data_IF_423852282485
#
_entry.id   IF_423852282485
#
_cell.length_a   1.000
_cell.length_b   1.000
_cell.length_c   1.000
_cell.angle_alpha   90.00
_cell.angle_beta   90.00
_cell.angle_gamma   90.00
#
_symmetry.space_group_name_H-M   'P 1'
#
loop_
_entity.id
_entity.type
_entity.pdbx_description
1 polymer ?
#
# COMPACT_ATOMS: atom_id res chain seq x y z
N UNK A 1 -22.94 25.57 28.79
CA UNK A 1 -21.75 25.40 27.97
C UNK A 1 -21.21 26.69 27.21
N UNK A 2 -19.59 27.51 27.56
CA UNK A 2 -19.23 28.59 27.57
C UNK A 2 -18.61 28.37 25.93
N UNK A 3 -18.20 27.33 25.18
CA UNK A 3 -17.24 27.18 24.19
C UNK A 3 -17.95 26.72 23.52
N UNK A 4 -18.45 26.47 22.76
CA UNK A 4 -19.43 25.35 21.26
C UNK A 4 -18.43 25.39 20.51
N UNK A 5 -17.84 26.35 19.73
CA UNK A 5 -17.46 26.08 18.36
C UNK A 5 -15.83 25.79 18.83
N UNK A 6 -15.06 26.15 19.79
CA UNK A 6 -14.04 25.49 20.42
C UNK A 6 -13.68 23.94 20.34
N UNK A 7 -14.66 23.49 21.16
CA UNK A 7 -14.99 21.75 21.19
C UNK A 7 -15.16 21.63 19.56
N UNK A 8 -16.42 21.86 18.76
CA UNK A 8 -16.22 21.79 17.56
C UNK A 8 -14.85 21.21 16.49
N UNK A 9 -14.52 22.68 16.78
CA UNK A 9 -12.75 22.71 16.02
C UNK A 9 -11.83 21.58 16.31
N UNK A 10 -11.82 20.68 18.17
CA UNK A 10 -11.03 20.13 18.20
C UNK A 10 -11.64 18.47 17.93
N UNK A 11 -12.65 17.92 18.17
CA UNK A 11 -13.69 17.08 17.23
C UNK A 11 -12.51 16.83 15.98
N UNK A 12 -12.69 18.21 15.43
CA UNK A 12 -12.49 17.94 13.54
C UNK A 12 -11.13 17.57 13.30
N UNK A 13 -10.25 18.42 14.54
CA UNK A 13 -9.06 18.43 14.34
C UNK A 13 -8.43 16.66 15.15
N UNK A 14 -9.14 16.04 15.74
CA UNK A 14 -8.89 14.94 16.15
C UNK A 14 -9.70 14.10 14.95
N UNK A 15 -10.37 14.07 14.42
CA UNK A 15 -11.03 13.19 13.54
C UNK A 15 -10.40 13.34 11.99
N UNK A 16 -9.90 14.34 11.85
CA UNK A 16 -9.01 14.50 10.49
C UNK A 16 -7.58 13.97 11.22
N UNK A 17 -6.74 14.01 11.82
CA UNK A 17 -5.81 13.27 12.36
C UNK A 17 -5.57 12.06 12.26
N UNK A 18 -6.91 11.55 12.83
CA UNK A 18 -7.11 10.25 13.09
C UNK A 18 -7.59 9.81 11.64
N UNK A 19 -7.97 10.32 10.81
CA UNK A 19 -8.30 10.10 9.08
C UNK A 19 -7.07 9.78 8.32
N UNK A 20 -5.86 10.53 8.26
CA UNK A 20 -4.73 11.33 8.53
C UNK A 20 -3.73 10.14 9.03
N UNK A 21 -4.11 9.38 10.20
CA UNK A 21 -3.10 7.93 10.37
C UNK A 21 -3.67 7.00 9.75
N UNK A 22 -4.73 6.90 9.61
CA UNK A 22 -5.39 5.57 8.59
C UNK A 22 -4.90 5.63 7.14
N UNK A 23 -4.99 6.76 6.72
CA UNK A 23 -4.68 7.07 5.16
C UNK A 23 -2.87 7.20 5.11
N UNK A 24 -2.21 7.53 5.91
CA UNK A 24 -1.03 7.06 5.98
C UNK A 24 -0.51 6.06 6.37
N UNK A 25 -1.29 4.70 6.95
CA UNK A 25 -0.96 3.53 6.88
C UNK A 25 -0.68 2.92 5.60
N UNK A 26 -0.76 3.48 4.57
CA UNK A 26 -0.26 2.99 3.27
C UNK A 26 0.56 1.95 2.72
N UNK A 27 1.83 1.98 3.63
CA UNK A 27 2.87 1.52 3.37
C UNK A 27 2.83 0.11 2.11
N UNK A 28 3.18 0.34 0.87
CA UNK A 28 2.97 -0.52 -0.29
C UNK A 28 3.44 -1.86 0.47
N UNK A 29 3.90 -2.64 0.94
CA UNK A 29 5.12 -3.51 1.47
C UNK A 29 3.69 -4.13 2.19
N UNK A 30 3.29 -3.55 3.21
CA UNK A 30 2.32 -4.29 4.14
C UNK A 30 1.06 -4.47 3.44
N UNK A 31 0.43 -3.30 2.75
CA UNK A 31 -0.32 -3.45 1.53
C UNK A 31 -0.33 -5.04 0.93
N UNK A 32 0.33 -4.80 0.25
CA UNK A 32 1.31 -6.21 -0.60
C UNK A 32 1.01 -7.06 -0.13
N UNK A 33 1.79 -7.56 0.85
CA UNK A 33 1.95 -8.74 2.51
C UNK A 33 0.43 -8.84 3.01
N UNK A 34 -0.64 -8.27 3.37
CA UNK A 34 -1.62 -8.23 3.57
C UNK A 34 -2.53 -8.71 2.34
N UNK A 35 -2.63 -8.27 1.58
CA UNK A 35 -3.36 -9.04 -0.33
C UNK A 35 -2.41 -10.44 -0.26
N UNK A 36 -1.21 -10.51 -0.13
CA UNK A 36 -0.64 -12.15 -0.52
C UNK A 36 -1.28 -13.02 0.64
N UNK A 37 -1.89 -12.56 1.68
CA UNK A 37 -1.92 -13.08 2.52
C UNK A 37 -3.08 -13.81 2.78
N UNK A 38 -4.30 -13.32 2.27
CA UNK A 38 -5.25 -13.00 2.01
C UNK A 38 -6.34 -13.51 0.63
N UNK A 39 -5.41 -13.33 -0.50
CA UNK A 39 -5.87 -13.50 -1.95
C UNK A 39 -5.30 -15.23 -2.51
N UNK A 40 -6.56 -16.19 -2.88
CA UNK A 40 -5.95 -17.40 -3.35
C UNK A 40 -4.68 -16.96 -4.45
N UNK A 41 -3.80 -18.45 -4.53
CA UNK A 41 -3.20 -18.49 -5.10
C UNK A 41 -3.81 -18.70 -7.02
N UNK A 42 -3.17 -17.95 -7.32
CA UNK A 42 -3.97 -17.79 -9.10
C UNK A 42 -3.00 -17.30 -9.62
N UNK A 43 -3.01 -16.94 -10.94
CA UNK A 43 -2.12 -16.27 -11.99
C UNK A 43 -1.93 -15.22 -11.91
N UNK A 44 -2.84 -14.25 -11.03
CA UNK A 44 -3.01 -12.85 -10.53
C UNK A 44 -1.62 -12.62 -9.57
N UNK A 45 -1.64 -14.05 -8.74
CA UNK A 45 -1.13 -14.06 -7.40
C UNK A 45 0.48 -14.23 -8.44
N UNK A 46 0.93 -15.36 -8.73
CA UNK A 46 1.95 -15.30 -9.57
C UNK A 46 2.57 -14.76 -9.97
N UNK A 47 1.85 -14.15 -10.91
CA UNK A 47 2.27 -12.45 -11.94
C UNK A 47 2.67 -11.65 -11.26
N UNK A 48 1.94 -11.24 -10.07
CA UNK A 48 2.30 -10.05 -9.01
C UNK A 48 3.40 -10.01 -8.06
N UNK A 49 3.91 -11.77 -7.67
CA UNK A 49 5.16 -11.64 -6.66
C UNK A 49 6.30 -11.83 -8.00
N UNK A 50 6.58 -12.35 -9.44
CA UNK A 50 7.30 -12.46 -10.42
C UNK A 50 7.71 -10.57 -10.59
N UNK A 51 6.35 -10.03 -10.77
CA UNK A 51 6.74 -8.38 -10.96
C UNK A 51 7.20 -7.95 -9.69
N UNK A 52 6.96 -8.30 -8.58
CA UNK A 52 7.89 -7.99 -7.21
C UNK A 52 9.59 -7.91 -7.43
N UNK A 53 9.44 -9.27 -7.32
CA UNK A 53 10.96 -9.89 -7.64
C UNK A 53 11.78 -9.15 -9.14
N UNK A 54 11.25 -9.38 -9.86
CA UNK A 54 11.99 -8.46 -10.95
C UNK A 54 12.54 -7.22 -10.18
N UNK A 55 11.48 -6.54 -10.59
CA UNK A 55 11.50 -5.08 -9.60
C UNK A 55 12.71 -4.61 -8.64
N UNK A 56 12.07 -5.85 -7.42
CA UNK A 56 13.13 -5.43 -6.04
C UNK A 56 14.78 -5.59 -6.63
N UNK A 57 14.94 -6.62 -7.66
CA UNK A 57 16.23 -7.22 -8.03
C UNK A 57 17.19 -5.95 -8.79
N UNK A 58 16.27 -5.35 -10.09
CA UNK A 58 16.90 -4.36 -10.95
C UNK A 58 17.21 -3.68 -9.80
N UNK A 59 16.17 -2.61 -8.98
CA UNK A 59 16.26 -1.67 -7.96
C UNK A 59 17.72 -2.05 -7.01
N UNK A 60 17.80 -3.08 -6.82
CA UNK A 60 18.84 -3.39 -5.77
C UNK A 60 20.41 -3.40 -6.72
N UNK A 61 20.34 -3.57 -8.09
CA UNK A 61 21.56 -3.68 -9.34
C UNK A 61 21.30 -2.29 -9.57
N UNK A 62 20.62 -1.70 -9.48
CA UNK A 62 20.95 0.61 -9.36
C UNK A 62 21.42 0.94 -8.02
N UNK A 63 21.80 -0.31 -7.30
CA UNK A 63 22.09 0.45 -6.10
C UNK A 63 21.20 1.03 -4.95
N UNK A 64 19.88 0.83 -4.81
CA UNK A 64 18.73 1.71 -4.22
C UNK A 64 19.00 0.89 -3.14
N UNK A 65 18.37 1.32 -1.66
CA UNK A 65 18.35 0.46 -0.29
C UNK A 65 17.65 -0.64 -0.32
N UNK A 66 17.72 -1.59 -0.07
CA UNK A 66 16.59 -2.73 0.51
C UNK A 66 15.49 -1.71 0.60
N UNK A 67 15.22 -1.58 1.54
CA UNK A 67 13.69 -0.75 1.89
C UNK A 67 13.20 0.20 1.06
N UNK A 68 13.54 0.68 0.08
CA UNK A 68 13.44 1.73 -0.93
C UNK A 68 13.42 0.68 -2.34
N UNK A 69 13.83 -0.73 -2.49
CA UNK A 69 13.74 -1.11 -3.35
C UNK A 69 12.47 -2.21 -3.01
N UNK A 70 12.23 -2.92 -1.99
CA UNK A 70 10.94 -3.12 -1.41
C UNK A 70 9.21 -2.29 -1.89
N UNK A 71 9.57 -1.23 -1.36
CA UNK A 71 8.64 -0.15 -1.52
C UNK A 71 8.26 -0.13 -3.04
N UNK A 72 9.39 0.21 -3.99
CA UNK A 72 9.43 0.56 -5.41
C UNK A 72 8.50 -0.66 -6.51
N UNK A 73 9.31 -1.89 -5.95
CA UNK A 73 8.77 -3.42 -6.11
C UNK A 73 7.43 -3.72 -5.48
N UNK A 74 7.23 -3.44 -4.43
CA UNK A 74 5.48 -3.63 -3.85
C UNK A 74 4.59 -2.54 -4.01
N UNK A 75 5.12 -1.89 -4.77
CA UNK A 75 3.67 -0.66 -5.42
C UNK A 75 3.72 -1.11 -7.14
N UNK A 76 4.62 -1.47 -7.65
CA UNK A 76 4.31 -2.38 -9.00
C UNK A 76 3.24 -3.75 -8.71
N UNK A 77 4.08 -4.62 -8.20
CA UNK A 77 3.06 -5.10 -8.06
C UNK A 77 1.52 -5.31 -7.38
N UNK A 78 1.43 -4.38 -6.43
CA UNK A 78 -0.07 -3.79 -6.04
C UNK A 78 -0.59 -3.14 -7.53
N UNK A 79 -0.44 -2.46 -8.01
CA UNK A 79 -0.75 -1.79 -9.81
C UNK A 79 -1.12 -2.94 -10.22
N UNK A 80 -0.39 -3.98 -10.95
CA UNK A 80 -0.27 -5.55 -11.66
C UNK A 80 -1.41 -6.30 -11.03
N UNK A 81 -1.11 -6.45 -9.91
CA UNK A 81 -2.66 -7.09 -9.46
C UNK A 81 -3.78 -6.80 -9.45
N UNK A 82 -4.21 -5.18 -9.32
CA UNK A 82 -5.20 -4.63 -9.66
C UNK A 82 -5.44 -4.73 -11.30
N UNK A 83 -4.92 -5.05 -11.87
CA UNK A 83 -5.11 -4.98 -13.31
C UNK A 83 -5.32 -6.39 -14.25
N UNK A 84 -4.55 -7.27 -13.34
CA UNK A 84 -5.15 -8.59 -13.39
C UNK A 84 -6.48 -8.40 -12.70
N UNK A 85 -6.79 -8.47 -11.80
CA UNK A 85 -8.30 -8.92 -11.32
C UNK A 85 -9.17 -7.78 -12.28
N UNK A 86 -9.05 -6.80 -12.64
CA UNK A 86 -9.49 -5.93 -13.63
C UNK A 86 -9.94 -6.71 -14.26
N UNK A 87 -9.11 -7.07 -15.55
CA UNK A 87 -9.30 -7.78 -16.68
C UNK A 87 -9.49 -9.43 -16.65
N UNK A 88 -9.65 -9.67 -15.43
CA UNK A 88 -10.45 -10.81 -15.28
C UNK A 88 -11.75 -11.25 -15.34
N UNK A 89 -12.74 -9.93 -15.29
CA UNK A 89 -14.06 -9.59 -14.66
C UNK A 89 -14.98 -8.97 -16.05
#
# INVERSE_FOLDING_TARGET
MRYPIFFFVFVLAVVVGLAMMFTNYSNPVDRLNGLMADEPIDDCYDNTMEAWFIEFNESQEEGVTMEEADQKAAKKALNQFEECKTSDK
#
